data_IF_888745076064
#
_entry.id   IF_888745076064
#
_cell.length_a   1.000
_cell.length_b   1.000
_cell.length_c   1.000
_cell.angle_alpha   90.00
_cell.angle_beta   90.00
_cell.angle_gamma   90.00
#
_symmetry.space_group_name_H-M   'P 1'
#
loop_
_entity.id
_entity.type
_entity.pdbx_description
1 polymer ?
#
# COMPACT_ATOMS: atom_id res chain seq x y z
N UNK A 1 -7.27 2.60 -20.51
CA UNK A 1 -6.14 3.37 -19.53
C UNK A 1 -6.79 2.99 -18.03
N UNK A 2 -6.24 2.22 -17.43
CA UNK A 2 -6.78 1.81 -16.47
C UNK A 2 -6.47 2.76 -14.81
N UNK A 3 -7.24 3.89 -14.99
CA UNK A 3 -6.90 4.72 -13.57
C UNK A 3 -6.96 3.86 -12.74
N UNK A 4 -7.82 2.87 -12.04
CA UNK A 4 -7.68 2.09 -10.59
C UNK A 4 -6.08 1.68 -10.64
N UNK A 5 -5.31 1.12 -11.88
CA UNK A 5 -4.31 0.57 -11.60
C UNK A 5 -3.01 1.40 -11.50
N UNK A 6 -2.89 2.69 -12.11
CA UNK A 6 -2.43 4.11 -11.43
C UNK A 6 -2.26 4.29 -10.13
N UNK A 7 -4.17 4.32 -9.80
CA UNK A 7 -4.05 4.84 -8.76
C UNK A 7 -3.74 3.76 -6.89
N UNK A 8 -3.94 2.35 -7.29
CA UNK A 8 -3.02 1.26 -6.72
C UNK A 8 -1.69 1.20 -6.85
N UNK A 9 -0.89 1.63 -7.57
CA UNK A 9 0.33 1.88 -7.69
C UNK A 9 1.16 3.17 -6.61
N UNK A 10 0.29 4.34 -6.78
CA UNK A 10 0.33 5.59 -5.92
C UNK A 10 0.10 5.28 -4.09
N UNK A 11 -0.64 3.91 -3.93
CA UNK A 11 -0.84 3.78 -2.81
C UNK A 11 -0.33 2.45 -2.47
N UNK A 12 0.85 2.17 -3.21
CA UNK A 12 1.78 1.00 -3.00
C UNK A 12 3.30 1.55 -2.73
N UNK A 13 3.88 2.84 -3.61
CA UNK A 13 4.61 3.73 -3.20
C UNK A 13 4.46 4.69 -2.05
N UNK A 14 3.18 5.24 -1.15
CA UNK A 14 3.12 5.90 -0.54
C UNK A 14 4.00 4.49 1.08
N UNK A 15 2.81 3.62 0.77
CA UNK A 15 3.17 2.45 1.85
C UNK A 15 4.08 1.93 2.18
N UNK A 16 4.93 1.71 1.08
CA UNK A 16 6.67 1.42 1.12
C UNK A 16 7.79 2.48 1.51
N UNK A 17 7.43 3.95 1.47
CA UNK A 17 7.83 4.97 1.83
C UNK A 17 7.82 4.88 3.35
N UNK A 18 6.64 4.83 3.64
CA UNK A 18 6.05 4.58 5.14
C UNK A 18 6.08 3.90 6.31
N UNK A 19 6.64 2.44 5.44
CA UNK A 19 7.29 1.23 6.05
C UNK A 19 9.03 1.76 6.40
N UNK A 20 9.53 2.23 4.94
CA UNK A 20 10.88 2.52 5.33
C UNK A 20 11.18 3.22 6.06
N UNK A 21 10.96 4.73 6.04
CA UNK A 21 10.95 5.66 6.82
C UNK A 21 10.82 5.38 9.18
N UNK A 22 9.59 4.64 8.67
CA UNK A 22 9.11 4.13 10.57
C UNK A 22 10.37 3.54 11.08
N UNK A 23 11.03 2.94 10.34
CA UNK A 23 12.71 2.43 10.97
C UNK A 23 13.68 2.94 10.48
N UNK A 24 14.02 3.47 10.06
CA UNK A 24 15.40 4.26 9.17
C UNK A 24 15.29 5.46 9.91
N UNK A 25 14.07 6.47 9.92
CA UNK A 25 14.21 7.38 10.60
C UNK A 25 14.98 7.97 11.92
N UNK A 26 14.74 6.40 13.14
CA UNK A 26 15.79 6.36 14.26
C UNK A 26 16.30 6.08 14.28
N UNK A 27 17.43 5.43 13.04
CA UNK A 27 19.17 5.31 12.73
C UNK A 27 19.41 6.58 12.03
N UNK A 28 18.71 7.04 11.61
CA UNK A 28 19.31 8.66 11.45
C UNK A 28 19.10 9.51 12.45
N UNK A 29 18.47 9.49 13.18
CA UNK A 29 18.13 10.22 14.60
C UNK A 29 18.91 10.02 15.49
N UNK A 30 19.70 9.00 15.64
CA UNK A 30 20.42 8.57 16.71
C UNK A 30 19.62 7.83 17.92
N UNK A 31 18.52 8.12 17.92
CA UNK A 31 17.41 7.59 18.83
C UNK A 31 17.45 6.43 18.90
N UNK A 32 17.64 5.69 18.59
CA UNK A 32 18.74 4.16 18.33
C UNK A 32 18.93 3.94 20.30
N UNK A 33 20.13 4.62 20.55
CA UNK A 33 20.78 4.63 22.18
C UNK A 33 19.58 4.76 22.78
N UNK A 34 18.49 5.62 22.84
CA UNK A 34 17.69 5.58 24.28
C UNK A 34 16.57 4.85 23.88
N UNK A 35 16.41 4.04 22.78
CA UNK A 35 15.44 2.87 22.80
C UNK A 35 16.10 1.78 23.26
N UNK A 36 17.92 1.95 23.46
CA UNK A 36 18.38 0.42 23.92
C UNK A 36 18.64 0.53 25.16
N UNK A 37 18.00 1.82 25.90
CA UNK A 37 18.13 1.76 27.38
C UNK A 37 16.34 1.56 28.20
N UNK A 38 15.50 1.17 27.32
CA UNK A 38 14.34 0.50 27.22
C UNK A 38 14.36 -0.37 28.39
N UNK A 39 13.52 -1.11 29.21
CA UNK A 39 12.94 -2.49 29.70
C UNK A 39 12.92 -3.45 28.71
N UNK A 40 12.48 -3.09 27.38
CA UNK A 40 11.46 -4.01 26.07
C UNK A 40 13.01 -4.51 25.49
N UNK A 41 12.02 -5.61 25.17
CA UNK A 41 12.89 -6.79 24.03
C UNK A 41 13.03 -5.87 22.80
N UNK A 42 14.09 -5.88 22.14
CA UNK A 42 14.18 -5.19 20.77
C UNK A 42 12.49 -5.49 19.80
N UNK A 43 12.91 -6.81 20.19
CA UNK A 43 11.97 -8.29 18.99
C UNK A 43 10.16 -7.31 19.25
N UNK A 44 10.19 -7.31 20.38
CA UNK A 44 8.90 -6.18 20.89
C UNK A 44 8.96 -4.51 19.97
N UNK A 45 9.75 -3.93 20.26
CA UNK A 45 10.09 -2.92 19.62
C UNK A 45 9.86 -2.72 18.44
N UNK A 46 10.31 -3.61 17.48
CA UNK A 46 10.24 -4.02 15.86
C UNK A 46 8.91 -4.28 15.42
N UNK A 47 8.42 -5.35 16.38
CA UNK A 47 7.32 -5.87 16.19
C UNK A 47 6.00 -4.36 16.22
N UNK A 48 6.20 -4.18 17.22
CA UNK A 48 5.11 -2.73 17.13
C UNK A 48 5.47 -1.38 16.25
N UNK A 49 6.48 -1.60 15.69
CA UNK A 49 6.50 -0.73 14.35
C UNK A 49 6.14 -1.43 13.24
N UNK A 50 6.56 -2.62 12.84
CA UNK A 50 5.84 -3.09 11.73
C UNK A 50 3.96 -3.47 11.37
N UNK A 51 3.41 -3.55 13.23
CA UNK A 51 2.25 -3.44 13.06
C UNK A 51 1.34 -1.59 12.70
N UNK A 52 2.46 -1.09 13.29
CA UNK A 52 2.26 0.36 13.29
C UNK A 52 2.17 0.90 11.37
N UNK A 53 3.32 0.10 10.89
CA UNK A 53 3.71 0.17 9.34
C UNK A 53 2.35 -0.49 8.51
N UNK A 54 1.61 -1.31 8.73
CA UNK A 54 1.04 -1.94 8.44
C UNK A 54 -0.33 -1.12 8.84
N UNK A 55 -0.50 -0.81 9.94
CA UNK A 55 -1.55 0.03 10.37
C UNK A 55 -2.33 1.32 9.58
N UNK A 56 -1.13 2.07 9.65
CA UNK A 56 -0.72 3.26 8.79
C UNK A 56 -1.11 3.18 6.94
N UNK A 57 -0.49 1.96 6.55
CA UNK A 57 -0.89 1.66 5.33
C UNK A 57 -2.34 1.37 4.68
N UNK A 58 -2.94 0.82 6.10
CA UNK A 58 -4.52 0.31 6.06
C UNK A 58 -5.56 1.73 5.93
N UNK A 59 -5.09 2.45 6.84
CA UNK A 59 -5.53 3.92 7.10
C UNK A 59 -5.67 4.48 5.22
N UNK A 60 -4.17 4.62 5.12
CA UNK A 60 -3.85 5.41 4.07
C UNK A 60 -4.66 4.81 2.72
N UNK A 61 -4.85 3.45 2.57
CA UNK A 61 -6.09 3.22 1.66
C UNK A 61 -7.68 3.86 1.95
N UNK A 62 -7.88 3.61 3.33
CA UNK A 62 -9.18 3.75 3.51
C UNK A 62 -9.80 5.08 2.98
N UNK A 63 -8.56 6.16 3.26
CA UNK A 63 -8.22 7.64 3.30
C UNK A 63 -8.61 8.45 1.44
N UNK A 64 -7.49 7.16 0.92
CA UNK A 64 -7.70 7.48 -0.87
C UNK A 64 -8.90 7.11 -1.53
N UNK A 65 -9.36 6.20 -0.63
CA UNK A 65 -10.86 5.54 -1.23
C UNK A 65 -11.52 7.28 -1.22
N UNK A 66 -12.00 7.12 0.24
CA UNK A 66 -12.81 8.45 0.67
C UNK A 66 -12.55 9.65 -0.10
N UNK A 67 -11.85 10.28 -0.41
CA UNK A 67 -11.23 10.59 -1.33
C UNK A 67 -11.51 10.93 -2.91
N UNK A 68 -11.46 9.85 -3.19
CA UNK A 68 -11.39 9.37 -5.03
C UNK A 68 -13.24 9.48 -4.37
N UNK A 69 -13.75 8.93 -4.08
CA UNK A 69 -14.97 8.88 -4.05
C UNK A 69 -15.78 10.28 -3.59
N UNK A 70 -15.42 11.60 -2.75
CA UNK A 70 -15.48 12.87 -2.87
C UNK A 70 -15.58 13.69 -4.07
N UNK A 71 -13.95 13.35 -4.54
CA UNK A 71 -13.50 13.95 -5.64
C UNK A 71 -14.34 13.34 -6.85
N UNK A 72 -14.40 12.30 -7.08
CA UNK A 72 -15.55 11.79 -8.54
C UNK A 72 -16.72 12.01 -8.57
N UNK A 73 -17.80 12.46 -6.60
CA UNK A 73 -18.58 12.98 -7.16
C UNK A 73 -18.88 14.31 -7.45
N UNK A 74 -17.77 15.20 -6.89
CA UNK A 74 -17.92 16.41 -7.23
C UNK A 74 -17.74 16.75 -8.65
N UNK A 75 -16.97 16.00 -9.63
CA UNK A 75 -16.65 16.52 -11.37
C UNK A 75 -17.38 15.69 -11.52
N UNK A 76 -17.96 14.44 -11.51
CA UNK A 76 -18.59 13.88 -12.20
C UNK A 76 -20.22 13.67 -11.88
N UNK A 77 -20.60 14.14 -10.91
CA UNK A 77 -21.67 14.05 -9.91
C UNK A 77 -21.93 12.63 -9.46
N UNK A 78 -22.92 12.79 -8.52
CA UNK A 78 -22.67 10.78 -7.71
C UNK A 78 -23.91 10.68 -8.42
N UNK A 79 -24.31 10.73 -9.01
CA UNK A 79 -24.89 9.31 -10.03
C UNK A 79 -24.23 8.45 -11.03
N UNK A 80 -22.81 9.18 -11.15
CA UNK A 80 -21.69 8.06 -12.03
C UNK A 80 -21.59 7.14 -10.82
N UNK A 81 -21.20 7.43 -9.83
CA UNK A 81 -21.13 6.23 -8.45
C UNK A 81 -22.20 4.72 -9.14
N UNK A 82 -23.02 4.97 -9.50
CA UNK A 82 -24.09 4.18 -10.25
C UNK A 82 -24.06 3.34 -10.96
N UNK A 83 -22.56 3.84 -11.96
CA UNK A 83 -22.55 3.70 -13.31
C UNK A 83 -22.10 1.99 -13.30
N UNK A 84 -22.40 1.00 -14.21
CA UNK A 84 -22.29 -0.24 -14.03
C UNK A 84 -20.78 -0.33 -15.09
N UNK A 85 -20.00 -1.07 -14.35
CA UNK A 85 -18.59 -1.54 -15.80
C UNK A 85 -18.81 -2.60 -15.99
N UNK A 86 -18.37 -2.95 -17.19
CA UNK A 86 -18.33 -4.03 -18.10
C UNK A 86 -17.28 -5.24 -17.49
N UNK A 87 -17.09 -5.97 -16.90
CA UNK A 87 -15.98 -6.75 -16.88
C UNK A 87 -15.90 -7.88 -17.40
N UNK A 88 -14.99 -8.45 -18.02
CA UNK A 88 -15.01 -9.96 -18.60
C UNK A 88 -14.22 -10.56 -17.41
N UNK A 89 -15.38 -12.01 -16.87
CA UNK A 89 -15.36 -13.15 -15.95
C UNK A 89 -14.78 -14.19 -16.81
N UNK A 90 -13.21 -14.27 -16.27
CA UNK A 90 -12.62 -15.19 -17.31
C UNK A 90 -13.15 -17.08 -16.60
N UNK A 91 -13.67 -17.20 -15.91
CA UNK A 91 -14.43 -18.07 -15.31
C UNK A 91 -15.55 -18.46 -16.05
N UNK A 92 -17.02 -17.75 -16.18
CA UNK A 92 -17.85 -18.21 -16.94
C UNK A 92 -17.66 -17.43 -18.60
N UNK A 93 -16.37 -17.19 -18.77
CA UNK A 93 -16.29 -16.68 -20.37
C UNK A 93 -17.20 -15.86 -20.59
N UNK A 94 -17.51 -14.86 -19.92
CA UNK A 94 -19.32 -13.78 -19.81
C UNK A 94 -18.46 -12.39 -19.82
N UNK A 95 -19.28 -11.20 -20.41
CA UNK A 95 -19.20 -10.29 -20.21
C UNK A 95 -20.45 -9.81 -18.88
N UNK A 96 -19.90 -9.52 -17.83
CA UNK A 96 -21.08 -9.33 -16.48
C UNK A 96 -20.74 -7.85 -16.14
N UNK A 97 -21.93 -7.58 -15.70
CA UNK A 97 -22.45 -5.72 -15.27
C UNK A 97 -22.35 -5.77 -13.98
N UNK A 98 -21.21 -5.19 -13.47
CA UNK A 98 -21.14 -4.62 -11.84
C UNK A 98 -21.42 -3.21 -12.00
N UNK A 99 -22.08 -2.71 -10.44
CA UNK A 99 -21.59 -1.45 -10.18
C UNK A 99 -20.14 -1.40 -10.16
N UNK A 100 -20.19 0.11 -10.15
CA UNK A 100 -18.47 0.35 -9.68
C UNK A 100 -18.25 0.12 -8.68
N UNK A 101 -18.40 0.49 -7.59
CA UNK A 101 -18.11 0.17 -6.27
C UNK A 101 -17.71 -0.84 -5.72
N UNK A 102 -18.90 -2.19 -6.08
CA UNK A 102 -18.42 -3.80 -5.91
C UNK A 102 -16.89 -4.08 -6.64
N UNK A 103 -17.08 -3.18 -8.11
CA UNK A 103 -16.09 -3.52 -8.81
C UNK A 103 -14.49 -2.70 -7.81
N UNK A 104 -14.50 -1.86 -7.45
CA UNK A 104 -13.69 -1.26 -6.23
C UNK A 104 -13.33 -2.05 -5.46
N UNK A 105 -14.49 -2.46 -4.41
CA UNK A 105 -14.11 -3.77 -3.34
C UNK A 105 -13.45 -4.74 -4.04
N UNK A 106 -13.67 -5.41 -5.06
CA UNK A 106 -12.86 -6.59 -5.22
C UNK A 106 -11.63 -6.24 -5.65
N UNK A 107 -11.24 -5.21 -6.51
CA UNK A 107 -9.87 -5.61 -6.55
C UNK A 107 -9.03 -4.83 -6.09
N UNK A 108 -9.36 -3.50 -4.43
CA UNK A 108 -8.79 -3.26 -4.07
C UNK A 108 -8.22 -5.14 -2.93
N UNK A 109 -9.47 -5.77 -2.61
CA UNK A 109 -9.39 -7.30 -2.19
C UNK A 109 -8.02 -7.84 -3.08
N UNK A 110 -8.03 -8.13 -4.09
CA UNK A 110 -7.03 -8.29 -4.79
C UNK A 110 -5.78 -7.54 -4.66
N UNK A 111 -5.75 -6.64 -4.96
CA UNK A 111 -4.02 -5.56 -4.51
C UNK A 111 -3.49 -5.65 -3.17
N UNK A 112 -4.68 -6.41 -2.22
CA UNK A 112 -4.19 -5.98 -0.71
C UNK A 112 -3.14 -7.19 -0.20
N UNK A 113 -2.75 -8.59 -1.08
CA UNK A 113 -1.78 -9.47 -0.72
C UNK A 113 -0.33 -8.65 -1.26
N UNK A 114 -0.51 -8.22 -2.75
CA UNK A 114 0.53 -7.96 -2.92
C UNK A 114 1.05 -6.43 -2.29
N UNK A 115 -0.22 -5.16 -1.77
CA UNK A 115 0.60 -4.26 -0.78
C UNK A 115 0.82 -5.04 0.09
N UNK A 116 0.76 -5.98 1.08
CA UNK A 116 1.21 -5.92 2.10
C UNK A 116 2.94 -6.76 2.19
N UNK A 117 2.90 -7.42 0.98
CA UNK A 117 4.10 -8.18 0.44
C UNK A 117 5.30 -6.61 0.38
N UNK A 118 5.08 -5.92 -0.22
CA UNK A 118 5.93 -4.63 -0.38
C UNK A 118 6.34 -4.14 0.21
N UNK A 119 5.24 -3.74 1.42
CA UNK A 119 5.27 -2.51 2.40
C UNK A 119 6.08 -3.90 3.58
N UNK A 120 5.93 -5.00 3.74
CA UNK A 120 6.99 -6.11 4.62
C UNK A 120 8.56 -6.00 3.92
N UNK A 121 8.24 -5.84 2.69
CA UNK A 121 10.01 -6.14 2.13
C UNK A 121 10.80 -4.72 2.37
N UNK A 122 10.06 -3.99 2.26
CA UNK A 122 10.18 -2.06 2.70
C UNK A 122 10.97 -2.35 3.68
N UNK A 123 10.23 -2.73 4.47
CA UNK A 123 10.14 -3.16 6.40
C UNK A 123 11.16 -3.59 6.25
N UNK A 124 11.34 -5.07 6.01
CA UNK A 124 12.40 -5.50 6.32
C UNK A 124 13.87 -5.18 5.89
N UNK A 125 13.98 -4.52 4.36
CA UNK A 125 15.13 -4.12 3.76
C UNK A 125 15.75 -2.94 4.64
N UNK A 126 14.46 -1.87 5.26
CA UNK A 126 15.08 -0.86 5.77
C UNK A 126 15.46 -1.12 7.35
N UNK A 127 15.12 -2.05 7.99
CA UNK A 127 15.62 -2.74 9.06
C UNK A 127 17.22 -3.32 9.09
N UNK A 128 17.62 -3.69 8.29
CA UNK A 128 18.70 -4.14 7.47
C UNK A 128 19.93 -3.29 7.16
N UNK A 129 19.31 -2.06 6.46
CA UNK A 129 20.32 -1.12 5.49
C UNK A 129 20.18 0.03 6.88
N UNK A 130 19.20 0.15 7.31
CA UNK A 130 19.12 1.65 8.18
C UNK A 130 18.77 2.60 6.77
N UNK A 131 18.44 2.60 6.01
CA UNK A 131 18.44 3.74 4.66
C UNK A 131 17.26 3.86 4.55
N UNK A 132 16.67 5.05 4.58
CA UNK A 132 15.60 4.67 3.67
C UNK A 132 15.86 4.67 2.48
N UNK A 133 16.58 5.26 1.67
CA UNK A 133 16.11 5.43 0.23
C UNK A 133 16.80 4.40 -0.30
N UNK A 134 17.68 3.37 0.32
CA UNK A 134 17.84 2.05 -0.22
C UNK A 134 16.53 1.35 -0.06
N UNK A 135 16.01 1.02 1.27
CA UNK A 135 14.59 0.44 1.18
C UNK A 135 13.56 0.86 0.10
N UNK A 136 13.23 1.76 -0.21
CA UNK A 136 12.57 2.38 -1.18
C UNK A 136 12.94 1.67 -2.69
N UNK A 137 13.96 2.08 -2.77
CA UNK A 137 14.92 1.66 -4.03
C UNK A 137 14.70 0.34 -4.39
N UNK A 138 15.09 -0.60 -3.56
CA UNK A 138 14.99 -1.99 -3.79
C UNK A 138 13.79 -2.54 -4.04
N UNK A 139 12.44 -1.93 -3.27
CA UNK A 139 11.59 -2.90 -3.10
C UNK A 139 11.03 -2.03 -4.65
N UNK A 140 10.74 -0.69 -5.01
CA UNK A 140 10.43 0.13 -6.21
C UNK A 140 11.40 -1.39 -7.58
N UNK A 141 12.35 -1.55 -7.49
CA UNK A 141 13.34 -2.40 -8.33
C UNK A 141 12.48 -3.91 -8.24
N UNK A 142 12.17 -4.40 -6.75
CA UNK A 142 11.78 -5.43 -6.86
C UNK A 142 10.21 -5.45 -7.65
N UNK A 143 9.20 -4.69 -7.23
CA UNK A 143 7.46 -4.26 -7.67
C UNK A 143 7.77 -4.24 -9.44
N UNK A 144 9.14 -3.56 -9.69
CA UNK A 144 9.48 -3.39 -11.50
C UNK A 144 9.61 -5.14 -11.90
N UNK A 145 10.35 -5.92 -11.29
CA UNK A 145 10.78 -7.12 -11.93
C UNK A 145 9.59 -7.77 -11.86
N UNK A 146 9.04 -8.21 -11.05
CA UNK A 146 7.22 -8.69 -10.87
C UNK A 146 6.43 -8.80 -11.91
N UNK A 147 7.07 -7.28 -12.11
CA UNK A 147 5.46 -6.53 -13.39
C UNK A 147 5.97 -7.30 -14.85
N UNK A 148 7.51 -7.20 -14.88
CA UNK A 148 7.85 -7.39 -16.06
C UNK A 148 7.81 -8.96 -16.33
N UNK A 149 7.85 -10.05 -15.23
CA UNK A 149 7.63 -11.39 -15.01
C UNK A 149 5.99 -11.52 -15.60
N UNK A 150 5.32 -10.95 -15.47
CA UNK A 150 3.97 -11.18 -15.72
C UNK A 150 3.22 -11.23 -17.71
#
# INVERSE_FOLDING_TARGET
MNFFQEYMFMIIVFGVMVAGAIVSDEYNKGTIKSLLITPYKRSTILLSKFITSILLTIIFIVFAYLMQIIIGGLFLGFDSLKNHVVVYNLATKSLEIMSLLKYIVIITICYLPQILLLVTLAFAVSTIIGNTAFAIAITFAGSILSLIHI
#
